data_IF_122298015300
#
_entry.id   IF_122298015300
#
_cell.length_a   1.000
_cell.length_b   1.000
_cell.length_c   1.000
_cell.angle_alpha   90.00
_cell.angle_beta   90.00
_cell.angle_gamma   90.00
#
_symmetry.space_group_name_H-M   'P 1'
#
loop_
_entity.id
_entity.type
_entity.pdbx_description
1 polymer ?
#
# COMPACT_ATOMS: atom_id res chain seq x y z
N UNK A 1 -28.93 2.82 0.02
CA UNK A 1 -28.30 1.75 -0.63
C UNK A 1 -26.98 0.65 -0.43
N UNK A 2 -26.93 1.57 0.45
CA UNK A 2 -25.43 0.71 1.40
C UNK A 2 -26.40 -0.40 2.39
N UNK A 3 -27.43 0.12 3.13
CA UNK A 3 -28.18 -0.96 4.11
C UNK A 3 -28.74 -1.65 3.54
N UNK A 4 -29.53 -1.46 2.54
CA UNK A 4 -30.14 -2.82 1.06
C UNK A 4 -28.86 -3.71 0.77
N UNK A 5 -27.68 -3.49 0.34
CA UNK A 5 -26.67 -4.15 0.28
C UNK A 5 -26.29 -5.34 1.93
N UNK A 6 -26.24 -4.57 2.66
CA UNK A 6 -26.02 -5.23 3.98
C UNK A 6 -26.87 -6.40 4.30
N UNK A 7 -27.82 -5.76 4.53
CA UNK A 7 -28.92 -6.92 4.46
C UNK A 7 -28.77 -8.18 3.33
N UNK A 8 -28.77 -7.96 2.11
CA UNK A 8 -28.96 -8.79 1.42
C UNK A 8 -27.87 -9.73 1.28
N UNK A 9 -26.44 -9.04 1.54
CA UNK A 9 -24.98 -10.19 1.63
C UNK A 9 -24.94 -10.13 2.99
N UNK A 10 -25.18 -10.30 4.40
CA UNK A 10 -25.39 -9.88 5.52
C UNK A 10 -24.42 -11.71 5.90
N UNK A 11 -25.35 -12.81 5.47
CA UNK A 11 -24.57 -13.66 5.27
C UNK A 11 -23.07 -14.44 4.99
N UNK A 12 -23.13 -13.76 4.33
CA UNK A 12 -21.45 -13.85 3.07
C UNK A 12 -20.37 -13.12 3.91
N UNK A 13 -20.70 -11.87 4.63
CA UNK A 13 -19.97 -11.22 5.27
C UNK A 13 -18.77 -11.95 6.10
N UNK A 14 -19.68 -12.87 7.11
CA UNK A 14 -18.41 -13.48 7.95
C UNK A 14 -16.82 -14.41 7.27
N UNK A 15 -17.50 -15.12 6.38
CA UNK A 15 -16.67 -15.73 5.28
C UNK A 15 -15.92 -14.59 4.82
N UNK A 16 -16.57 -13.37 4.01
CA UNK A 16 -15.55 -12.61 3.20
C UNK A 16 -14.60 -11.80 3.97
N UNK A 17 -15.08 -11.55 5.49
CA UNK A 17 -13.76 -10.95 6.40
C UNK A 17 -12.90 -12.33 7.21
N UNK A 18 -13.56 -13.98 7.80
CA UNK A 18 -12.28 -14.52 8.22
C UNK A 18 -11.95 -15.56 7.45
N UNK A 19 -12.37 -16.03 6.25
CA UNK A 19 -12.31 -16.78 5.37
C UNK A 19 -11.13 -17.32 5.56
N UNK A 20 -10.21 -18.36 5.91
CA UNK A 20 -8.98 -19.02 5.59
C UNK A 20 -8.33 -19.61 4.48
N UNK A 21 -9.59 -20.13 3.90
CA UNK A 21 -9.52 -20.57 2.52
C UNK A 21 -10.22 -20.24 1.58
N UNK A 22 -9.45 -20.02 0.34
CA UNK A 22 -9.80 -19.55 -0.88
C UNK A 22 -10.72 -20.19 -1.56
N UNK A 23 -10.97 -21.25 -1.72
CA UNK A 23 -12.40 -21.84 -1.81
C UNK A 23 -13.72 -21.67 -1.02
N UNK A 24 -13.53 -21.16 -0.28
CA UNK A 24 -15.06 -20.94 0.83
C UNK A 24 -15.03 -19.21 0.46
N UNK A 25 -13.95 -18.71 0.06
CA UNK A 25 -14.01 -17.32 -0.25
C UNK A 25 -14.51 -17.01 -1.77
N UNK A 26 -13.83 -17.06 -2.59
CA UNK A 26 -14.34 -16.92 -4.09
C UNK A 26 -15.53 -17.22 -4.42
N UNK A 27 -16.58 -17.71 -4.29
CA UNK A 27 -17.73 -17.95 -4.68
C UNK A 27 -18.65 -16.61 -3.84
N UNK A 28 -18.59 -16.11 -2.70
CA UNK A 28 -18.93 -15.07 -2.24
C UNK A 28 -18.36 -13.62 -2.55
N UNK A 29 -17.11 -13.69 -3.01
CA UNK A 29 -16.68 -12.53 -3.92
C UNK A 29 -17.30 -12.74 -5.16
N UNK A 30 -17.34 -13.62 -5.94
CA UNK A 30 -18.06 -13.81 -7.41
C UNK A 30 -19.65 -13.45 -7.68
N UNK A 31 -20.11 -14.04 -6.77
CA UNK A 31 -21.87 -13.53 -6.07
C UNK A 31 -21.48 -11.80 -6.31
N UNK A 32 -20.99 -10.84 -5.25
CA UNK A 32 -20.44 -9.77 -4.99
C UNK A 32 -20.31 -8.64 -6.22
N UNK A 33 -19.39 -9.67 -6.81
CA UNK A 33 -19.01 -9.10 -8.81
C UNK A 33 -19.97 -8.99 -9.60
N UNK A 34 -20.77 -10.58 -9.61
CA UNK A 34 -22.23 -10.32 -9.94
C UNK A 34 -23.44 -9.52 -9.82
N UNK A 35 -23.31 -9.06 -8.53
CA UNK A 35 -24.02 -8.07 -8.00
C UNK A 35 -23.61 -6.59 -8.08
N UNK A 36 -22.76 -6.82 -8.93
CA UNK A 36 -21.61 -4.82 -8.94
C UNK A 36 -21.69 -4.41 -7.28
N UNK A 37 -21.12 -5.05 -6.36
CA UNK A 37 -20.92 -4.22 -4.84
C UNK A 37 -19.69 -4.16 -4.82
N UNK A 38 -19.32 -2.96 -5.79
CA UNK A 38 -18.16 -2.66 -5.43
C UNK A 38 -17.51 -2.02 -4.35
N UNK A 39 -18.39 -0.77 -3.76
CA UNK A 39 -18.57 -0.18 -3.05
C UNK A 39 -18.19 -1.24 -1.43
N UNK A 40 -19.22 -2.04 -1.56
CA UNK A 40 -19.01 -3.02 -0.13
C UNK A 40 -17.63 -3.66 -0.58
N UNK A 41 -17.37 -4.25 -0.95
CA UNK A 41 -15.73 -5.17 -1.69
C UNK A 41 -14.72 -4.36 -0.70
N UNK A 42 -14.61 -2.81 -1.61
CA UNK A 42 -14.02 -2.14 -1.07
C UNK A 42 -13.60 -1.59 0.66
N UNK A 43 -14.94 -1.86 1.00
CA UNK A 43 -15.14 -1.01 2.35
C UNK A 43 -14.16 -2.89 3.34
N UNK A 44 -14.80 -3.74 2.90
CA UNK A 44 -14.35 -5.15 3.76
C UNK A 44 -12.81 -5.37 3.24
N UNK A 45 -12.52 -4.72 2.56
CA UNK A 45 -10.84 -4.96 2.10
C UNK A 45 -10.15 -4.14 3.01
N UNK A 46 -10.57 -3.20 3.42
CA UNK A 46 -9.84 -2.12 5.12
C UNK A 46 -9.59 -3.42 5.99
N UNK A 47 -10.83 -4.63 6.58
CA UNK A 47 -10.57 -4.98 7.66
C UNK A 47 -10.50 -6.34 7.62
N UNK A 48 -10.84 -6.84 6.26
CA UNK A 48 -10.48 -8.69 6.14
C UNK A 48 -9.54 -8.95 6.55
N UNK A 49 -9.15 -10.10 6.66
CA UNK A 49 -7.79 -11.41 7.21
C UNK A 49 -7.18 -10.87 5.75
N UNK A 50 -5.87 -11.66 5.61
CA UNK A 50 -5.18 -11.07 4.55
C UNK A 50 -5.97 -12.21 3.36
N UNK A 51 -5.91 -12.97 3.48
CA UNK A 51 -6.56 -14.34 2.08
C UNK A 51 -7.58 -13.37 1.37
N UNK A 52 -8.89 -13.43 2.32
CA UNK A 52 -10.17 -12.75 1.61
C UNK A 52 -9.28 -10.94 0.95
N UNK A 53 -9.23 -10.29 1.71
CA UNK A 53 -8.75 -9.03 1.18
C UNK A 53 -7.98 -9.13 -0.19
N UNK A 54 -6.67 -10.23 0.02
CA UNK A 54 -6.15 -9.95 -1.19
C UNK A 54 -6.91 -11.03 -2.80
N UNK A 55 -7.94 -11.41 -2.44
CA UNK A 55 -8.76 -11.66 -3.14
C UNK A 55 -9.81 -11.12 -3.54
N UNK A 56 -10.48 -10.25 -3.06
CA UNK A 56 -11.34 -8.99 -3.28
C UNK A 56 -10.06 -7.77 -4.01
N UNK A 57 -9.20 -7.62 -3.49
CA UNK A 57 -7.79 -7.08 -4.09
C UNK A 57 -7.83 -7.56 -5.62
N UNK A 58 -7.86 -8.71 -5.75
CA UNK A 58 -7.88 -8.97 -7.74
C UNK A 58 -8.72 -9.22 -8.11
N UNK A 59 -9.23 -9.64 -7.35
CA UNK A 59 -11.10 -8.96 -8.25
C UNK A 59 -11.40 -7.71 -8.81
N UNK A 60 -11.02 -6.66 -7.50
CA UNK A 60 -11.31 -5.53 -8.16
C UNK A 60 -10.21 -4.80 -9.01
N UNK A 61 -9.04 -5.17 -9.00
CA UNK A 61 -8.46 -5.34 -10.52
C UNK A 61 -8.27 -5.95 -11.38
N UNK A 62 -9.05 -7.24 -11.95
CA UNK A 62 -9.66 -8.25 -12.69
C UNK A 62 -10.54 -6.94 -13.62
N UNK A 63 -11.25 -6.73 -13.02
CA UNK A 63 -12.69 -5.56 -12.96
C UNK A 63 -12.50 -3.94 -13.03
N UNK A 64 -11.05 -3.83 -13.39
CA UNK A 64 -10.56 -2.07 -13.44
C UNK A 64 -11.36 -0.96 -12.59
N UNK A 65 -11.53 -2.08 -11.63
CA UNK A 65 -12.32 -0.72 -10.35
C UNK A 65 -10.95 -0.34 -9.39
N UNK A 66 -10.30 0.42 -10.08
CA UNK A 66 -8.85 0.76 -9.18
C UNK A 66 -9.24 1.86 -7.95
N UNK A 67 -10.08 3.15 -8.51
CA UNK A 67 -10.32 3.84 -7.58
C UNK A 67 -11.32 3.19 -6.27
N UNK A 68 -11.66 1.72 -6.27
CA UNK A 68 -12.09 1.32 -4.95
C UNK A 68 -10.89 0.59 -4.21
N UNK A 69 -9.99 0.28 -4.82
CA UNK A 69 -8.57 0.19 -4.09
C UNK A 69 -7.85 1.11 -2.99
N UNK A 70 -8.10 2.46 -3.13
CA UNK A 70 -7.69 3.80 -2.74
C UNK A 70 -8.12 3.75 -0.77
N UNK A 71 -9.00 3.52 -0.54
CA UNK A 71 -9.21 3.14 1.06
C UNK A 71 -8.59 2.03 1.51
N UNK A 72 -8.41 1.28 0.57
CA UNK A 72 -7.42 0.18 0.97
C UNK A 72 -5.96 0.20 1.11
N UNK A 73 -5.61 0.93 -0.08
CA UNK A 73 -4.10 1.48 0.33
C UNK A 73 -3.73 2.46 1.09
N UNK A 74 -4.96 3.29 1.16
CA UNK A 74 -4.51 5.01 2.03
C UNK A 74 -4.64 4.19 3.52
N UNK A 75 -5.60 3.49 4.16
CA UNK A 75 -6.73 3.56 5.36
C UNK A 75 -5.78 2.15 5.93
N UNK A 76 -5.83 0.88 5.19
CA UNK A 76 -5.99 -0.18 5.77
C UNK A 76 -4.68 -0.19 6.87
N UNK A 77 -5.05 -0.90 7.87
CA UNK A 77 -4.21 -1.21 8.60
C UNK A 77 -3.50 -2.86 9.14
N UNK A 78 -2.63 -3.13 9.37
CA UNK A 78 -1.99 -4.77 9.13
C UNK A 78 -3.24 -5.62 10.20
N UNK A 79 -3.99 -6.44 9.73
CA UNK A 79 -4.74 -6.87 10.58
C UNK A 79 -3.77 -8.24 11.10
N UNK A 80 -3.78 -8.02 12.66
CA UNK A 80 -3.09 -9.01 13.05
C UNK A 80 -3.94 -10.44 13.84
N UNK A 81 -3.70 -11.52 13.08
CA UNK A 81 -4.12 -12.41 13.85
C UNK A 81 -3.28 -11.99 15.64
N UNK A 82 -4.24 -11.88 16.36
CA UNK A 82 -3.75 -12.57 17.86
C UNK A 82 -3.97 -13.97 17.92
N UNK A 83 -2.15 -14.20 18.19
CA UNK A 83 -2.03 -15.56 17.72
C UNK A 83 -2.41 -16.30 19.33
N UNK A 84 -3.97 -16.95 19.41
CA UNK A 84 -3.63 -17.31 20.62
C UNK A 84 -3.52 -18.56 20.61
N UNK A 85 -3.07 -19.39 19.65
CA UNK A 85 -2.19 -20.50 19.33
C UNK A 85 -0.64 -20.31 19.98
N UNK A 86 0.12 -19.48 20.92
CA UNK A 86 1.46 -19.25 20.88
C UNK A 86 1.26 -20.11 22.41
N UNK A 87 0.18 -21.13 23.14
CA UNK A 87 0.61 -21.98 24.16
C UNK A 87 0.58 -23.04 24.26
N UNK A 88 0.14 -23.82 22.84
CA UNK A 88 0.21 -25.32 22.60
C UNK A 88 1.56 -25.80 21.96
N UNK A 89 1.80 -25.21 20.82
CA UNK A 89 3.99 -25.83 21.19
C UNK A 89 4.51 -26.33 21.91
N UNK A 90 4.76 -25.89 22.78
CA UNK A 90 5.53 -26.35 24.01
C UNK A 90 4.97 -28.18 24.42
N UNK A 91 4.25 -27.94 24.26
CA UNK A 91 3.02 -29.10 25.84
C UNK A 91 3.81 -30.41 24.30
N UNK A 92 3.63 -30.50 23.07
CA UNK A 92 3.30 -31.54 22.06
C UNK A 92 4.36 -31.99 22.38
N UNK A 93 5.70 -31.40 21.89
CA UNK A 93 7.06 -31.98 21.42
C UNK A 93 7.66 -32.99 22.89
N UNK A 94 7.39 -32.46 24.22
CA UNK A 94 7.54 -32.97 25.20
C UNK A 94 7.24 -34.62 25.33
N UNK A 95 5.33 -34.25 25.16
CA UNK A 95 4.47 -34.91 25.70
C UNK A 95 4.47 -36.28 24.54
N UNK A 96 5.49 -36.25 23.28
CA UNK A 96 5.60 -37.71 22.31
C UNK A 96 7.20 -38.20 23.17
N UNK A 97 8.28 -37.98 23.29
CA UNK A 97 9.39 -38.21 23.86
C UNK A 97 9.17 -38.89 25.27
N UNK A 98 7.91 -38.79 26.03
CA UNK A 98 7.61 -39.56 27.14
C UNK A 98 6.85 -40.71 26.85
N UNK A 99 6.53 -40.69 25.50
CA UNK A 99 5.39 -42.08 25.58
C UNK A 99 6.23 -43.38 24.67
N UNK A 100 7.67 -43.34 24.61
CA UNK A 100 8.47 -44.37 24.59
C UNK A 100 9.32 -45.24 25.47
N UNK A 101 8.29 -46.33 26.13
CA UNK A 101 8.17 -47.31 26.71
C UNK A 101 9.76 -47.60 26.68
N UNK A 102 11.01 -47.42 26.68
CA UNK A 102 12.16 -48.90 27.30
C UNK A 102 13.40 -48.00 27.08
N UNK A 103 13.94 -46.46 26.83
CA UNK A 103 15.16 -46.01 27.46
C UNK A 103 15.05 -44.71 28.02
N UNK A 104 15.75 -44.39 28.47
CA UNK A 104 16.35 -43.27 29.85
C UNK A 104 15.98 -42.32 29.66
N UNK A 105 14.53 -41.60 30.57
CA UNK A 105 13.79 -40.37 30.38
C UNK A 105 15.06 -39.60 30.20
N UNK A 106 14.62 -38.02 29.71
CA UNK A 106 15.34 -37.00 28.94
C UNK A 106 15.91 -36.76 30.83
N UNK A 107 17.25 -36.63 31.06
CA UNK A 107 17.42 -35.58 32.67
C UNK A 107 17.20 -34.46 32.59
N UNK A 108 16.99 -34.46 33.97
CA UNK A 108 15.86 -33.57 34.19
C UNK A 108 16.51 -31.45 33.94
N UNK A 109 18.05 -31.65 33.95
CA UNK A 109 18.63 -30.87 33.75
C UNK A 109 18.41 -29.96 32.23
N UNK A 110 18.09 -30.96 31.20
CA UNK A 110 17.92 -31.28 29.56
C UNK A 110 16.75 -30.67 29.56
N UNK A 111 15.45 -31.30 30.40
CA UNK A 111 14.17 -30.96 30.47
C UNK A 111 13.98 -29.64 30.52
N UNK A 112 14.96 -28.86 31.79
CA UNK A 112 14.31 -27.50 32.14
C UNK A 112 15.01 -26.65 31.16
N UNK A 113 16.20 -27.03 30.63
CA UNK A 113 17.24 -25.85 29.63
C UNK A 113 15.97 -26.00 28.32
N UNK A 114 14.94 -27.17 27.71
CA UNK A 114 14.80 -27.26 26.76
C UNK A 114 13.21 -25.57 26.82
N UNK A 115 12.62 -26.21 28.57
CA UNK A 115 11.67 -24.93 28.70
C UNK A 115 12.46 -23.83 28.70
N UNK A 116 13.19 -23.40 29.48
CA UNK A 116 13.64 -21.83 29.51
C UNK A 116 14.13 -21.30 28.59
N UNK A 117 14.42 -22.31 26.83
CA UNK A 117 14.65 -22.14 25.71
C UNK A 117 13.94 -21.85 24.84
N UNK A 118 12.36 -22.69 25.42
CA UNK A 118 11.46 -22.34 24.95
C UNK A 118 10.50 -21.15 25.22
N UNK A 119 10.76 -20.98 26.67
CA UNK A 119 9.93 -19.60 27.13
C UNK A 119 10.96 -18.34 26.75
N UNK A 120 12.32 -18.64 26.41
CA UNK A 120 13.08 -17.49 26.05
C UNK A 120 12.55 -17.44 24.49
N UNK A 121 12.31 -18.24 23.46
CA UNK A 121 11.92 -17.98 22.30
C UNK A 121 10.62 -17.49 22.30
N UNK A 122 9.99 -18.05 23.15
CA UNK A 122 8.74 -17.41 22.72
C UNK A 122 8.71 -15.74 23.64
N UNK A 123 9.25 -15.23 24.73
CA UNK A 123 9.66 -14.02 24.97
C UNK A 123 10.34 -13.22 23.82
N UNK A 124 11.23 -13.73 23.25
CA UNK A 124 11.96 -12.77 22.18
C UNK A 124 10.93 -13.01 21.07
N UNK A 125 10.07 -13.62 21.15
CA UNK A 125 9.25 -13.82 19.66
C UNK A 125 8.42 -12.31 20.27
N UNK A 126 7.45 -12.31 21.18
CA UNK A 126 7.04 -11.22 21.78
C UNK A 126 7.31 -10.09 21.52
N UNK A 127 8.84 -9.87 22.25
CA UNK A 127 9.07 -8.53 22.14
C UNK A 127 9.56 -7.63 20.46
N UNK A 128 9.78 -8.85 19.46
CA UNK A 128 9.85 -9.02 18.27
C UNK A 128 8.34 -8.47 17.70
N UNK A 129 7.72 -8.94 17.99
CA UNK A 129 5.86 -8.93 17.71
C UNK A 129 5.39 -7.57 18.31
N UNK A 130 6.30 -7.54 19.17
CA UNK A 130 5.62 -5.54 19.71
C UNK A 130 6.92 -4.65 19.11
N UNK A 131 8.05 -4.56 18.87
CA UNK A 131 8.86 -3.74 17.68
C UNK A 131 8.17 -3.90 16.09
N UNK A 132 8.07 -5.04 15.98
CA UNK A 132 7.18 -4.53 14.78
C UNK A 132 5.89 -4.38 14.93
N UNK A 133 4.89 -4.26 16.29
CA UNK A 133 3.88 -3.33 16.69
C UNK A 133 3.99 -2.07 16.00
N UNK A 134 5.02 -1.39 16.62
CA UNK A 134 5.53 0.28 16.05
C UNK A 134 5.37 0.69 14.89
N UNK A 135 5.32 -0.12 13.88
CA UNK A 135 5.59 -0.59 12.48
C UNK A 135 4.55 -1.08 11.72
N UNK A 136 3.31 -0.40 11.39
CA UNK A 136 2.13 -1.08 10.82
C UNK A 136 2.34 -1.19 9.11
N UNK A 137 2.90 -2.36 8.86
CA UNK A 137 3.32 -2.67 7.47
C UNK A 137 2.74 -3.78 6.75
N UNK A 138 1.60 -3.32 6.28
CA UNK A 138 0.72 -4.21 5.33
C UNK A 138 1.22 -4.76 4.06
N UNK A 139 1.55 -5.86 4.41
CA UNK A 139 2.20 -5.96 2.87
C UNK A 139 0.84 -6.17 1.58
N UNK A 140 -0.52 -5.63 2.37
CA UNK A 140 -1.42 -5.81 0.56
C UNK A 140 -1.57 -3.86 0.24
N UNK A 141 -0.89 -3.31 1.29
CA UNK A 141 -0.69 -2.16 0.85
C UNK A 141 0.25 -1.68 -0.52
N UNK A 142 1.23 -2.57 -0.45
CA UNK A 142 2.40 -2.45 -1.57
C UNK A 142 2.32 -3.61 -2.13
N UNK A 143 0.99 -4.92 -2.09
CA UNK A 143 0.57 -5.24 -3.16
C UNK A 143 0.13 -4.16 -4.23
N UNK A 144 -1.00 -3.62 -3.63
CA UNK A 144 -1.86 -2.71 -4.62
C UNK A 144 -0.96 -1.90 -5.16
N UNK A 145 -0.29 -1.22 -4.66
CA UNK A 145 0.76 -0.14 -5.54
C UNK A 145 1.20 -0.96 -6.37
N UNK A 146 2.15 -2.07 -5.93
CA UNK A 146 3.15 -2.63 -7.28
C UNK A 146 1.90 -3.43 -8.28
N UNK A 147 0.85 -4.36 -7.95
CA UNK A 147 -0.25 -4.17 -9.06
C UNK A 147 -0.47 -3.16 -10.19
N UNK A 148 -0.93 -2.08 -9.52
CA UNK A 148 -1.24 -0.61 -10.46
C UNK A 148 -0.17 -0.26 -11.02
N UNK A 149 1.47 -0.32 -10.64
CA UNK A 149 2.21 -0.17 -11.34
C UNK A 149 2.46 -0.24 -12.58
N UNK A 150 2.32 -1.77 -12.88
CA UNK A 150 2.31 -2.91 -13.54
C UNK A 150 1.50 -2.26 -14.87
N UNK A 151 0.48 -1.29 -14.65
CA UNK A 151 -0.89 -0.74 -15.00
C UNK A 151 -0.57 0.68 -15.50
N UNK A 152 0.54 1.62 -15.30
CA UNK A 152 0.68 2.75 -15.23
C UNK A 152 0.67 3.13 -16.80
N UNK A 153 1.59 2.94 -17.51
CA UNK A 153 1.56 2.94 -18.86
C UNK A 153 0.91 2.62 -19.86
N UNK A 154 -0.51 1.77 -19.79
CA UNK A 154 -1.52 1.63 -20.61
C UNK A 154 -3.06 1.84 -20.29
N UNK A 155 -3.08 1.50 -18.36
CA UNK A 155 -4.47 2.18 -18.33
C UNK A 155 -3.97 3.74 -17.23
N UNK A 156 -4.96 4.72 -18.00
CA UNK A 156 -4.93 6.10 -17.43
C UNK A 156 -5.85 6.62 -16.18
N UNK A 157 -7.07 5.08 -15.77
CA UNK A 157 -7.50 5.08 -14.53
C UNK A 157 -6.35 4.68 -13.49
N UNK A 158 -5.32 3.42 -13.70
CA UNK A 158 -4.52 3.00 -13.03
C UNK A 158 -3.52 4.64 -12.17
N UNK A 159 -2.99 5.00 -13.02
CA UNK A 159 -2.65 6.45 -12.80
C UNK A 159 -2.98 7.39 -12.00
N UNK A 160 -4.28 7.63 -12.21
CA UNK A 160 -5.12 8.31 -11.37
C UNK A 160 -5.02 7.84 -9.92
N UNK A 161 -5.20 6.86 -10.28
CA UNK A 161 -5.49 5.90 -8.30
C UNK A 161 -4.14 6.18 -7.63
N UNK A 162 -3.24 5.86 -8.45
CA UNK A 162 -2.01 6.07 -7.94
C UNK A 162 -1.00 7.23 -7.86
N UNK A 163 -1.83 8.13 -8.27
CA UNK A 163 -2.05 9.92 -8.01
C UNK A 163 -2.45 10.02 -6.27
N UNK A 164 -3.67 9.31 -6.46
CA UNK A 164 -4.90 9.61 -5.26
C UNK A 164 -3.93 8.86 -4.38
N UNK A 165 -3.61 7.38 -4.38
CA UNK A 165 -2.69 7.07 -3.37
C UNK A 165 -1.28 7.84 -2.67
N UNK A 166 -0.73 8.65 -4.01
CA UNK A 166 0.55 9.49 -3.55
C UNK A 166 0.10 10.57 -2.72
N UNK A 167 -0.83 10.78 -2.61
CA UNK A 167 -1.06 12.32 -2.22
C UNK A 167 -1.91 11.94 -0.75
N UNK A 168 -2.42 10.82 -0.71
CA UNK A 168 -3.97 10.89 0.52
C UNK A 168 -3.52 9.66 1.09
N UNK A 169 -2.37 8.31 1.13
CA UNK A 169 -1.68 7.88 2.18
C UNK A 169 -1.92 8.26 3.47
N UNK A 170 -2.50 7.66 4.09
CA UNK A 170 -2.64 8.32 5.70
C UNK A 170 -0.76 7.23 5.94
N UNK A 171 -0.18 6.18 5.37
CA UNK A 171 1.11 5.77 5.38
C UNK A 171 1.93 6.49 4.82
N UNK A 172 3.37 6.87 5.31
CA UNK A 172 4.19 7.67 4.52
C UNK A 172 4.87 6.30 3.71
N UNK A 173 5.72 5.19 4.07
CA UNK A 173 5.90 4.56 3.10
C UNK A 173 4.90 4.51 2.17
N UNK A 174 3.66 4.11 1.84
CA UNK A 174 2.77 3.38 0.81
C UNK A 174 2.94 4.70 0.12
N UNK A 175 2.87 6.54 0.56
CA UNK A 175 2.84 7.02 -0.53
C UNK A 175 3.84 7.86 -0.92
N UNK A 176 5.04 7.20 -0.64
CA UNK A 176 6.65 7.24 -1.13
C UNK A 176 6.62 6.64 -2.25
N UNK A 177 6.07 5.04 -1.83
CA UNK A 177 6.27 4.08 -3.18
C UNK A 177 5.42 4.26 -4.23
N UNK A 178 3.96 4.89 -4.15
CA UNK A 178 3.86 5.10 -4.72
C UNK A 178 4.22 6.37 -5.84
N UNK A 179 4.52 7.36 -5.11
CA UNK A 179 5.34 8.86 -5.66
C UNK A 179 6.30 8.07 -6.69
N UNK A 180 6.81 7.89 -6.29
CA UNK A 180 8.53 6.75 -6.62
C UNK A 180 8.16 6.00 -7.95
N UNK A 181 7.35 4.96 -7.88
CA UNK A 181 7.10 4.39 -9.08
C UNK A 181 6.35 5.64 -10.22
N UNK A 182 5.66 6.76 -10.30
CA UNK A 182 5.76 7.55 -11.01
C UNK A 182 6.57 8.47 -11.60
N UNK A 183 7.09 9.10 -10.30
CA UNK A 183 8.25 9.30 -11.01
C UNK A 183 9.79 9.07 -11.38
N UNK A 184 10.05 7.41 -11.31
CA UNK A 184 10.75 6.49 -12.12
C UNK A 184 10.46 6.31 -13.61
N UNK A 185 9.04 6.45 -13.80
CA UNK A 185 8.59 6.24 -14.85
C UNK A 185 8.49 7.73 -16.15
N UNK A 186 9.84 7.89 -16.56
CA UNK A 186 10.14 8.56 -17.56
C UNK A 186 8.87 8.71 -18.70
N UNK A 187 8.11 7.53 -19.33
CA UNK A 187 7.40 7.95 -20.10
C UNK A 187 6.65 8.08 -19.72
N UNK A 188 5.84 7.89 -18.92
CA UNK A 188 4.73 8.82 -17.84
C UNK A 188 4.65 9.93 -17.45
N UNK A 189 6.16 10.49 -16.96
CA UNK A 189 6.51 12.04 -17.00
C UNK A 189 6.33 12.73 -18.05
N UNK A 190 7.02 12.26 -18.70
CA UNK A 190 7.00 13.15 -20.21
C UNK A 190 5.50 12.98 -20.69
N UNK A 191 4.47 12.01 -20.37
CA UNK A 191 3.35 12.01 -21.12
C UNK A 191 2.41 13.24 -20.08
N UNK A 192 2.54 12.43 -18.94
CA UNK A 192 1.84 13.97 -18.14
C UNK A 192 2.31 15.55 -18.09
N UNK A 193 3.65 15.75 -18.30
CA UNK A 193 3.88 17.05 -18.67
C UNK A 193 3.73 17.75 -19.73
N UNK A 194 3.09 16.77 -21.40
CA UNK A 194 2.47 17.12 -22.28
C UNK A 194 0.78 17.30 -22.20
N UNK A 195 0.57 16.65 -20.79
CA UNK A 195 -0.81 16.44 -20.97
C UNK A 195 -1.46 18.09 -19.94
N UNK A 196 -0.56 18.70 -19.05
CA UNK A 196 -1.05 19.66 -18.40
C UNK A 196 -0.83 19.10 -17.06
N UNK A 197 -0.44 18.17 -16.75
CA UNK A 197 -0.51 17.80 -15.41
C UNK A 197 0.32 18.19 -14.47
N UNK A 198 1.04 19.54 -14.59
CA UNK A 198 1.68 20.08 -13.75
C UNK A 198 1.11 19.95 -12.26
N UNK A 199 0.57 20.43 -12.12
CA UNK A 199 -0.23 20.00 -10.66
C UNK A 199 0.28 18.40 -9.83
N UNK A 200 -0.08 17.74 -10.46
CA UNK A 200 0.10 16.89 -9.97
C UNK A 200 1.21 16.09 -9.80
N UNK A 201 2.03 16.18 -11.27
CA UNK A 201 3.87 16.18 -11.19
C UNK A 201 4.18 17.17 -9.75
N UNK A 202 3.78 18.19 -9.17
CA UNK A 202 4.69 18.93 -8.60
C UNK A 202 4.36 17.93 -7.01
N UNK A 203 2.89 17.89 -6.79
CA UNK A 203 2.34 17.08 -5.27
C UNK A 203 2.66 15.72 -5.57
N UNK A 204 3.26 14.65 -6.76
CA UNK A 204 3.75 13.55 -6.79
C UNK A 204 5.39 13.58 -6.31
N UNK A 205 6.27 14.83 -7.04
CA UNK A 205 7.33 15.50 -6.54
C UNK A 205 7.53 15.42 -5.31
N UNK A 206 7.10 16.18 -3.88
CA UNK A 206 6.51 16.25 -2.67
C UNK A 206 6.79 15.16 -2.35
N UNK A 207 6.07 14.29 -2.67
CA UNK A 207 5.73 12.93 -2.05
C UNK A 207 6.65 11.84 -1.84
N UNK A 208 7.69 12.17 -2.76
CA UNK A 208 8.47 11.21 -2.75
C UNK A 208 9.99 11.40 -1.85
N UNK A 209 9.83 12.29 -1.30
CA UNK A 209 10.54 13.00 -0.08
C UNK A 209 12.61 12.98 -0.90
N UNK A 210 12.51 12.69 -1.58
CA UNK A 210 13.99 12.61 -2.39
C UNK A 210 14.22 13.57 -3.45
N UNK A 211 15.45 14.77 -3.23
CA UNK A 211 15.62 15.51 -4.51
C UNK A 211 15.59 15.39 -5.72
N UNK A 212 16.52 13.96 -6.13
CA UNK A 212 16.61 13.90 -6.96
C UNK A 212 15.75 13.47 -7.84
N UNK A 213 14.46 12.87 -7.36
CA UNK A 213 13.28 12.64 -7.69
C UNK A 213 12.73 13.85 -8.27
N UNK A 214 12.52 15.25 -7.33
CA UNK A 214 12.24 16.23 -7.79
C UNK A 214 13.02 17.26 -8.73
N UNK A 215 14.29 16.90 -8.68
CA UNK A 215 14.92 17.96 -9.99
C UNK A 215 14.83 16.30 -11.33
N UNK A 216 14.73 15.63 -11.38
CA UNK A 216 14.36 13.98 -12.29
C UNK A 216 12.98 14.84 -13.02
N UNK A 217 12.05 15.17 -12.20
CA UNK A 217 10.45 15.55 -12.92
C UNK A 217 10.73 17.16 -13.38
N UNK A 218 11.49 17.77 -12.44
CA UNK A 218 11.52 19.51 -12.96
C UNK A 218 12.16 19.21 -14.02
N UNK A 219 13.48 18.80 -14.62
CA UNK A 219 13.99 18.51 -15.31
C UNK A 219 13.26 17.88 -16.99
N UNK A 220 12.26 17.41 -16.92
CA UNK A 220 10.96 17.27 -17.29
C UNK A 220 10.33 18.46 -17.52
N UNK A 221 9.67 18.97 -16.90
CA UNK A 221 8.67 19.55 -16.56
C UNK A 221 9.98 21.04 -16.99
N UNK A 222 10.97 21.39 -17.27
CA UNK A 222 11.49 22.67 -18.05
C UNK A 222 11.38 22.85 -19.34
N UNK A 223 10.80 21.18 -19.98
CA UNK A 223 10.95 21.31 -21.72
C UNK A 223 9.47 22.34 -21.69
N UNK A 224 8.72 22.36 -21.03
CA UNK A 224 7.11 23.25 -21.05
C UNK A 224 7.36 24.55 -20.28
N UNK A 225 8.19 24.87 -20.11
CA UNK A 225 8.21 26.57 -19.01
C UNK A 225 7.44 27.29 -19.70
N UNK A 226 7.81 27.54 -21.47
CA UNK A 226 7.03 28.79 -22.10
C UNK A 226 5.33 28.75 -21.71
N UNK A 227 5.13 27.34 -21.67
CA UNK A 227 3.49 26.92 -21.19
C UNK A 227 3.29 27.37 -20.32
N UNK A 228 3.70 27.30 -19.15
CA UNK A 228 3.53 27.25 -17.11
C UNK A 228 3.38 28.97 -17.31
N UNK A 229 4.31 29.58 -17.75
CA UNK A 229 4.64 31.00 -18.01
C UNK A 229 2.87 31.74 -18.85
N UNK A 230 2.95 31.31 -19.92
CA UNK A 230 1.98 31.86 -20.46
C UNK A 230 0.38 31.71 -19.62
N UNK A 231 0.62 30.50 -19.10
CA UNK A 231 -0.86 29.83 -18.09
C UNK A 231 -0.66 30.42 -16.89
N UNK A 232 0.47 31.32 -16.49
CA UNK A 232 0.25 31.91 -14.89
C UNK A 232 0.14 30.46 -14.05
N UNK A 233 0.98 29.72 -14.02
CA UNK A 233 0.83 28.48 -13.44
C UNK A 233 1.88 28.34 -12.41
N UNK A 234 2.04 29.44 -11.00
CA UNK A 234 2.28 29.31 -10.04
C UNK A 234 3.10 28.67 -9.43
N UNK A 235 2.81 27.13 -8.95
CA UNK A 235 2.91 25.97 -8.46
C UNK A 235 3.84 25.12 -9.39
N UNK A 236 3.61 25.47 -10.42
CA UNK A 236 4.98 24.82 -11.47
C UNK A 236 6.54 25.67 -11.97
N UNK A 237 5.95 26.85 -11.67
CA UNK A 237 7.08 27.84 -12.18
C UNK A 237 7.82 27.93 -10.76
N UNK A 238 7.13 28.03 -9.10
CA UNK A 238 7.70 27.64 -7.94
C UNK A 238 8.54 26.27 -7.64
N UNK A 239 7.77 24.98 -8.23
CA UNK A 239 9.05 24.32 -8.38
C UNK A 239 9.91 24.00 -9.69
N UNK A 240 10.14 24.60 -10.54
CA UNK A 240 10.71 24.67 -11.20
C UNK A 240 11.99 25.70 -10.87
N UNK A 241 11.80 26.82 -10.41
CA UNK A 241 12.96 27.92 -9.76
C UNK A 241 13.69 27.60 -8.65
N UNK A 242 13.04 26.48 -7.66
CA UNK A 242 13.72 25.48 -6.81
C UNK A 242 14.64 24.29 -7.50
N UNK A 243 13.48 23.91 -8.38
CA UNK A 243 14.56 22.01 -8.51
C UNK A 243 15.09 21.57 -9.97
N UNK A 244 14.97 22.73 -10.49
CA UNK A 244 15.22 22.74 -11.85
C UNK A 244 16.78 22.57 -11.86
N UNK A 245 17.22 21.55 -13.32
CA UNK A 245 18.78 21.22 -12.90
C UNK A 245 19.47 22.24 -13.85
N UNK A 246 18.78 23.14 -14.66
CA UNK A 246 19.54 24.09 -15.82
C UNK A 246 19.35 25.48 -14.50
N UNK A 247 20.69 26.18 -14.73
CA UNK A 247 20.01 27.47 -13.64
C UNK A 247 19.17 28.50 -14.43
N UNK A 248 19.86 28.30 -15.90
CA UNK A 248 18.62 29.44 -16.77
C UNK A 248 17.11 29.50 -16.39
N UNK A 249 16.73 27.95 -16.59
CA UNK A 249 15.97 27.72 -16.32
C UNK A 249 14.62 28.67 -14.61
N UNK A 250 15.85 27.88 -13.82
CA UNK A 250 15.49 28.63 -12.51
C UNK A 250 15.27 29.80 -12.72
N UNK A 251 16.63 30.96 -13.22
CA UNK A 251 16.11 31.90 -13.10
C UNK A 251 14.93 32.78 -14.21
N UNK A 252 14.45 31.96 -15.27
CA UNK A 252 13.47 32.48 -15.78
C UNK A 252 12.06 32.46 -15.15
N UNK A 253 11.88 31.17 -13.98
CA UNK A 253 10.93 30.69 -13.66
C UNK A 253 10.84 31.45 -12.49
N UNK A 254 11.71 32.32 -11.80
CA UNK A 254 11.86 32.68 -10.99
C UNK A 254 11.41 34.60 -11.57
N UNK A 255 11.94 34.80 -12.27
CA UNK A 255 11.49 36.01 -13.16
C UNK A 255 10.27 36.16 -13.88
N UNK A 256 9.63 35.23 -13.84
CA UNK A 256 7.84 34.75 -14.55
C UNK A 256 7.47 34.82 -12.82
N UNK A 257 7.66 34.62 -12.36
CA UNK A 257 7.47 34.70 -10.48
C UNK A 257 7.27 36.33 -10.15
N UNK A 258 8.25 37.01 -10.04
CA UNK A 258 8.13 38.05 -9.85
C UNK A 258 6.97 38.77 -10.93
N UNK A 259 7.52 38.75 -11.98
CA UNK A 259 6.18 39.49 -12.63
C UNK A 259 5.00 39.16 -12.47
N UNK A 260 4.39 38.10 -12.10
CA UNK A 260 3.02 38.09 -11.49
C UNK A 260 2.78 38.54 -10.06
N UNK A 261 3.55 38.80 -9.29
CA UNK A 261 3.53 39.54 -8.09
C UNK A 261 3.69 41.05 -8.05
N UNK A 262 3.34 41.18 -9.27
CA UNK A 262 3.59 43.24 -9.26
C UNK A 262 2.12 43.28 -9.88
#
# INVERSE_FOLDING_TARGET
MLEDSLQRHASAIPGLMDGSAPRQVEPLIARLAADERWDLMSIMVLTATEVPARLMINCLLENRRYMDLVPAACLRRQQRRIDRLSAAVGSNVLRDWDSEEGEGGIPEEIRNDLEDLATSAAARRQVASFQAAEVDRDPLREYIVTQLAERLNRDPEALKTMIVIARASAWEETRRTAAMKIANNRRLVDRMVKSGWSRQLVEVAASTSLDSARRNIAGRMAVALPDYIAQADRPALEFLAEYAPEERVQSQAQSALDSLAQ
#
